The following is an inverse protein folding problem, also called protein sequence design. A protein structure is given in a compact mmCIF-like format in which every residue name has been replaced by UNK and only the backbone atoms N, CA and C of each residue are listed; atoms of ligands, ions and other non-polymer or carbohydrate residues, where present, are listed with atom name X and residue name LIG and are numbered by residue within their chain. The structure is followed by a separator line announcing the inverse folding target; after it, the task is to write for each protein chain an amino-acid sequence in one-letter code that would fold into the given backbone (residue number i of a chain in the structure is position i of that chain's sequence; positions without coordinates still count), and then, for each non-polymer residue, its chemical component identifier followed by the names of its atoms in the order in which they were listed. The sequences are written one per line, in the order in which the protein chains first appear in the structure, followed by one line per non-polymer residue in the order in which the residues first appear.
data_IF_945260390321
#
_entry.id   IF_945260390321
#
_cell.length_a   1.000
_cell.length_b   1.000
_cell.length_c   1.000
_cell.angle_alpha   90.00
_cell.angle_beta   90.00
_cell.angle_gamma   90.00
#
_symmetry.space_group_name_H-M   'P 1'
#
loop_
_entity.id
_entity.type
_entity.pdbx_description
1 polymer ?
#
# COMPACT_ATOMS: atom_id res chain seq x y z
N UNK A 1 11.15 3.36 29.93
CA UNK A 1 11.86 1.53 30.24
C UNK A 1 13.24 1.84 30.85
N UNK A 2 13.89 2.96 31.10
CA UNK A 2 15.14 2.78 31.77
C UNK A 2 14.70 2.90 33.33
N UNK A 3 14.00 3.34 34.05
CA UNK A 3 13.89 3.65 35.19
C UNK A 3 13.26 2.21 36.07
N UNK A 4 12.38 1.35 35.26
CA UNK A 4 11.88 0.03 35.59
C UNK A 4 13.28 -1.27 35.40
N UNK A 5 14.15 -1.04 34.04
CA UNK A 5 14.80 -1.50 34.74
C UNK A 5 15.99 -1.62 35.32
N UNK A 6 16.55 -0.23 35.43
CA UNK A 6 17.30 -0.32 36.64
C UNK A 6 16.98 -0.69 37.90
N UNK A 7 15.77 -0.85 38.52
CA UNK A 7 15.20 -1.33 39.58
C UNK A 7 15.52 -3.01 39.10
N UNK A 8 14.88 -3.52 38.25
CA UNK A 8 14.93 -5.19 37.87
C UNK A 8 16.75 -5.98 37.99
N UNK A 9 17.60 -4.65 37.25
CA UNK A 9 19.10 -5.16 37.45
C UNK A 9 19.98 -4.15 38.57
N UNK A 10 19.32 -4.47 39.48
CA UNK A 10 20.47 -4.22 40.81
C UNK A 10 21.06 -4.99 40.73
N UNK A 11 20.72 -6.55 40.70
CA UNK A 11 21.50 -7.81 41.10
C UNK A 11 22.72 -7.89 40.29
N UNK A 12 22.85 -6.79 38.80
CA UNK A 12 23.86 -7.23 37.50
C UNK A 12 24.52 -5.98 37.54
N UNK A 13 25.30 -5.49 38.98
CA UNK A 13 25.88 -4.22 38.44
C UNK A 13 27.05 -3.92 37.37
N UNK A 14 27.02 -5.40 36.56
CA UNK A 14 28.44 -4.59 35.71
C UNK A 14 27.83 -4.67 33.74
N UNK A 15 26.34 -4.69 33.88
CA UNK A 15 25.39 -4.50 32.97
C UNK A 15 25.30 -2.93 32.99
N UNK A 16 25.85 -2.40 31.79
CA UNK A 16 25.49 -0.53 31.49
C UNK A 16 24.06 -0.54 30.88
N UNK A 17 23.40 0.26 31.23
CA UNK A 17 21.84 0.48 30.71
C UNK A 17 22.15 2.07 30.51
N UNK A 18 22.02 1.95 28.75
CA UNK A 18 22.06 3.50 28.56
C UNK A 18 20.24 3.53 27.42
N UNK A 19 20.40 4.65 27.36
CA UNK A 19 18.96 5.17 26.61
C UNK A 19 20.04 5.52 25.12
N UNK A 20 19.03 5.46 23.97
CA UNK A 20 19.31 5.81 22.42
C UNK A 20 19.03 7.42 21.94
N UNK A 21 19.80 7.92 21.63
CA UNK A 21 18.96 9.38 21.19
C UNK A 21 18.26 9.16 19.43
N UNK A 22 19.20 8.02 19.28
CA UNK A 22 18.24 7.53 17.95
C UNK A 22 16.78 6.83 17.48
N UNK A 23 15.95 7.19 17.11
CA UNK A 23 14.84 6.82 17.30
C UNK A 23 14.71 5.45 16.22
N UNK A 24 15.48 4.61 16.78
CA UNK A 24 15.64 3.27 15.45
C UNK A 24 14.06 2.66 15.65
N UNK A 25 13.77 1.81 14.22
CA UNK A 25 12.01 1.78 13.88
C UNK A 25 12.20 0.32 14.25
N UNK A 26 12.32 -0.20 15.06
CA UNK A 26 12.58 -1.77 15.60
C UNK A 26 11.21 -2.17 15.39
N UNK A 27 9.67 -1.34 16.07
CA UNK A 27 8.56 -1.61 16.26
C UNK A 27 7.91 -2.43 14.76
N UNK A 28 9.08 -1.91 13.77
CA UNK A 28 8.64 -2.21 12.08
C UNK A 28 8.66 -3.70 11.93
N UNK A 29 9.49 -4.04 12.92
CA UNK A 29 9.50 -5.62 12.99
C UNK A 29 8.12 -6.82 13.15
N UNK A 30 7.19 -6.32 13.63
CA UNK A 30 5.93 -6.46 13.71
C UNK A 30 5.34 -6.48 13.08
N UNK A 31 5.49 -5.54 11.81
CA UNK A 31 4.74 -5.37 10.46
C UNK A 31 5.05 -6.55 9.63
N UNK A 32 6.42 -7.24 9.94
CA UNK A 32 6.55 -8.48 8.95
C UNK A 32 5.94 -9.76 9.32
N UNK A 33 5.08 -10.21 8.17
CA UNK A 33 3.92 -11.94 8.40
C UNK A 33 5.09 -12.68 9.21
N UNK A 34 5.87 -13.12 9.13
CA UNK A 34 6.36 -14.17 9.91
C UNK A 34 6.43 -13.87 11.26
N UNK A 35 6.72 -13.06 11.90
CA UNK A 35 6.35 -12.31 13.50
C UNK A 35 5.20 -12.22 14.26
N UNK A 36 4.09 -11.53 12.99
CA UNK A 36 2.66 -11.14 13.35
C UNK A 36 1.95 -12.34 13.34
N UNK A 37 1.65 -13.30 12.31
CA UNK A 37 1.68 -14.55 12.50
C UNK A 37 1.74 -15.33 13.30
N UNK A 38 2.87 -15.62 14.32
CA UNK A 38 3.75 -16.08 15.25
C UNK A 38 3.05 -15.93 16.53
N UNK A 39 2.89 -14.55 16.45
CA UNK A 39 2.18 -13.35 17.75
C UNK A 39 1.05 -13.85 17.65
N UNK A 40 -0.16 -13.74 16.63
CA UNK A 40 -1.41 -14.08 16.36
C UNK A 40 -1.75 -15.62 16.72
N UNK A 41 -0.89 -16.22 16.46
CA UNK A 41 -1.36 -17.97 16.85
C UNK A 41 -0.97 -18.39 17.99
N UNK A 42 -0.07 -17.24 19.27
CA UNK A 42 0.25 -17.75 20.35
C UNK A 42 -0.90 -18.19 21.10
N UNK A 43 -0.56 -18.96 22.03
CA UNK A 43 -1.74 -19.24 23.17
C UNK A 43 -1.00 -19.37 24.60
N UNK A 44 0.40 -19.10 24.52
CA UNK A 44 1.02 -18.94 26.26
C UNK A 44 1.93 -17.96 25.61
N UNK A 45 2.24 -17.54 26.98
CA UNK A 45 4.09 -16.89 26.75
C UNK A 45 5.07 -17.80 26.42
N UNK A 46 5.99 -17.38 25.58
CA UNK A 46 6.56 -18.36 24.89
C UNK A 46 7.77 -17.30 24.31
N UNK A 47 9.38 -18.17 24.53
CA UNK A 47 10.20 -17.03 24.07
C UNK A 47 10.53 -18.06 22.46
N UNK A 48 10.88 -16.99 21.71
CA UNK A 48 11.05 -17.52 20.51
C UNK A 48 12.54 -16.70 20.01
N UNK A 49 13.63 -17.71 19.29
CA UNK A 49 14.74 -17.14 19.28
C UNK A 49 14.79 -16.79 17.36
N UNK A 50 15.39 -16.21 17.48
CA UNK A 50 15.53 -16.01 15.50
C UNK A 50 17.03 -14.98 15.35
N UNK A 51 17.31 -15.46 14.46
CA UNK A 51 18.44 -14.44 13.69
C UNK A 51 18.20 -13.28 12.12
N UNK A 52 17.77 -12.31 12.99
CA UNK A 52 17.28 -11.08 12.36
C UNK A 52 18.37 -11.09 11.12
N UNK A 53 19.68 -11.15 11.01
CA UNK A 53 20.66 -11.20 9.66
C UNK A 53 20.21 -12.39 8.37
N UNK A 54 19.54 -13.48 9.16
CA UNK A 54 19.76 -14.53 8.23
C UNK A 54 21.02 -15.15 8.05
N UNK A 55 21.21 -15.43 6.83
CA UNK A 55 22.41 -15.67 6.37
C UNK A 55 23.54 -14.54 5.76
N UNK A 56 23.67 -12.97 6.08
CA UNK A 56 24.15 -12.21 5.68
C UNK A 56 25.79 -11.76 5.98
N UNK A 57 25.45 -12.59 7.11
CA UNK A 57 27.02 -12.29 7.90
C UNK A 57 27.93 -13.34 6.88
N UNK A 58 28.04 -14.12 6.16
CA UNK A 58 28.22 -14.44 5.37
C UNK A 58 28.93 -13.84 4.34
N UNK A 59 28.31 -13.24 3.97
CA UNK A 59 28.76 -12.32 2.78
C UNK A 59 29.45 -10.73 3.44
N UNK A 60 28.36 -9.97 4.28
CA UNK A 60 29.00 -8.64 4.72
C UNK A 60 28.93 -8.94 5.94
N UNK A 61 29.73 -7.41 6.20
CA UNK A 61 30.14 -7.03 7.58
C UNK A 61 29.31 -7.25 8.62
N UNK A 62 28.89 -7.36 9.82
CA UNK A 62 28.31 -6.65 10.85
C UNK A 62 27.76 -5.50 10.96
N UNK A 63 28.26 -4.53 10.82
CA UNK A 63 28.35 -3.30 10.47
C UNK A 63 27.32 -3.19 9.47
N UNK A 64 27.92 -3.85 8.37
CA UNK A 64 26.56 -3.63 6.81
C UNK A 64 25.46 -4.56 7.03
N UNK A 65 25.27 -5.24 7.70
CA UNK A 65 24.34 -6.60 7.97
C UNK A 65 23.45 -5.50 8.73
N UNK A 66 23.38 -4.69 9.79
CA UNK A 66 22.83 -3.97 10.92
C UNK A 66 22.10 -2.51 10.04
N UNK A 67 23.06 -2.05 9.30
CA UNK A 67 22.89 -0.85 8.30
C UNK A 67 21.71 -1.30 7.02
N UNK A 68 21.69 -2.51 6.95
CA UNK A 68 20.27 -3.02 5.74
C UNK A 68 19.58 -3.38 6.73
N UNK A 69 19.40 -3.71 7.90
CA UNK A 69 18.35 -4.34 8.41
C UNK A 69 17.46 -2.73 9.03
N UNK A 70 18.64 -1.43 9.42
CA UNK A 70 17.80 -0.14 9.89
C UNK A 70 17.14 0.26 8.73
N UNK A 71 17.63 0.13 7.43
CA UNK A 71 17.20 0.70 6.64
C UNK A 71 15.78 0.07 5.81
N UNK A 72 15.42 -1.20 5.99
CA UNK A 72 14.53 -2.11 5.91
C UNK A 72 13.42 -1.59 6.70
N UNK A 73 13.96 -1.58 8.36
CA UNK A 73 12.99 -1.33 9.08
C UNK A 73 12.63 -0.15 8.60
N UNK A 74 13.40 1.56 8.41
CA UNK A 74 13.10 2.38 8.50
C UNK A 74 11.94 2.58 6.99
N UNK A 75 12.04 2.10 6.18
CA UNK A 75 11.55 2.23 4.88
C UNK A 75 10.18 1.06 5.20
N UNK A 76 9.74 0.12 6.04
CA UNK A 76 8.75 -0.69 6.38
C UNK A 76 8.00 0.56 7.34
N UNK A 77 8.43 1.52 8.15
CA UNK A 77 8.07 2.22 9.27
C UNK A 77 7.39 3.76 8.53
N UNK A 78 7.97 3.57 7.46
CA UNK A 78 7.33 4.93 6.17
C UNK A 78 6.51 4.74 5.13
N UNK A 79 6.67 3.48 4.32
CA UNK A 79 6.06 2.92 3.41
C UNK A 79 5.93 1.42 3.52
N UNK A 80 5.12 1.22 4.24
CA UNK A 80 4.96 -1.01 4.22
C UNK A 80 4.75 -1.48 2.97
N UNK A 81 3.65 -0.74 2.03
CA UNK A 81 3.08 -1.11 0.82
C UNK A 81 4.64 -1.29 -0.22
N UNK A 82 5.16 -0.29 -0.42
CA UNK A 82 5.94 0.24 -0.94
C UNK A 82 7.32 -1.00 -1.20
N UNK A 83 7.69 -1.12 0.23
CA UNK A 83 8.82 -1.75 0.67
C UNK A 83 8.70 -3.34 0.00
N UNK A 84 7.11 -3.55 0.68
CA UNK A 84 7.51 -5.27 0.48
C UNK A 84 7.53 -5.03 -0.83
N UNK A 85 6.98 -3.94 -1.97
CA UNK A 85 7.12 -4.70 -3.29
C UNK A 85 8.82 -4.49 -3.50
N UNK A 86 9.56 -3.69 -3.00
CA UNK A 86 10.86 -3.27 -3.34
C UNK A 86 11.68 -4.42 -3.16
N UNK A 87 11.32 -5.21 -1.58
CA UNK A 87 12.06 -6.68 -1.26
C UNK A 87 11.79 -7.83 -1.95
N UNK A 88 10.64 -7.74 -2.85
CA UNK A 88 10.41 -8.49 -3.64
C UNK A 88 10.54 -9.00 -5.45
N UNK A 89 11.86 -7.96 -6.22
CA UNK A 89 11.69 -7.40 -7.23
C UNK A 89 11.53 -8.46 -8.41
N UNK A 90 11.33 -9.56 -8.07
CA UNK A 90 11.00 -10.70 -8.94
C UNK A 90 10.14 -11.77 -8.35
N UNK A 91 9.00 -12.36 -9.14
CA UNK A 91 8.57 -13.62 -8.90
C UNK A 91 9.23 -14.90 -8.57
N UNK A 92 10.43 -15.21 -8.83
CA UNK A 92 11.33 -16.33 -8.26
C UNK A 92 11.78 -16.35 -7.17
N UNK A 93 12.04 -14.60 -6.43
CA UNK A 93 12.49 -14.52 -5.28
C UNK A 93 11.80 -15.40 -3.95
N UNK A 94 12.20 -16.35 -3.47
CA UNK A 94 11.57 -17.12 -2.25
C UNK A 94 12.14 -16.63 -1.03
N UNK A 95 11.78 -16.73 -0.22
CA UNK A 95 12.21 -16.64 1.29
C UNK A 95 11.91 -17.76 1.47
N UNK A 96 13.34 -18.47 2.72
CA UNK A 96 13.35 -20.19 2.72
C UNK A 96 12.63 -20.24 4.23
N UNK A 97 12.11 -20.96 4.81
CA UNK A 97 11.29 -21.60 5.67
C UNK A 97 11.96 -20.65 7.16
N UNK A 98 13.27 -20.82 6.98
CA UNK A 98 13.93 -20.52 8.20
C UNK A 98 14.25 -18.85 8.21
N UNK A 99 14.65 -18.24 7.43
CA UNK A 99 15.07 -16.73 7.01
C UNK A 99 13.37 -15.59 7.32
N UNK A 100 13.93 -14.87 7.51
CA UNK A 100 13.01 -13.55 7.78
C UNK A 100 13.11 -12.81 6.76
N UNK A 101 13.83 -12.81 5.42
CA UNK A 101 14.05 -12.38 4.34
C UNK A 101 14.12 -12.88 3.30
N UNK A 102 14.29 -12.30 1.86
CA UNK A 102 14.09 -12.53 0.71
C UNK A 102 15.14 -12.84 0.35
N UNK A 103 15.51 -14.31 -0.19
CA UNK A 103 16.61 -14.54 -0.60
C UNK A 103 17.09 -13.80 -1.83
N UNK A 104 18.09 -12.89 -1.50
CA UNK A 104 18.56 -11.93 -2.77
C UNK A 104 20.29 -12.17 -3.02
N UNK A 105 20.53 -12.40 -4.07
CA UNK A 105 22.28 -12.07 -4.41
C UNK A 105 22.86 -10.67 -3.91
N UNK A 106 24.17 -10.42 -3.99
CA UNK A 106 24.81 -9.31 -3.33
C UNK A 106 24.63 -8.37 -4.37
N UNK A 107 24.25 -8.23 -5.43
CA UNK A 107 24.26 -7.08 -6.34
C UNK A 107 22.51 -7.18 -6.39
N UNK A 108 22.00 -7.64 -6.16
CA UNK A 108 19.74 -7.16 -6.05
C UNK A 108 19.62 -6.35 -4.93
N UNK A 109 20.65 -6.76 -3.63
CA UNK A 109 20.81 -6.26 -2.21
C UNK A 109 21.09 -4.95 -2.85
N UNK A 110 22.53 -4.60 -3.49
CA UNK A 110 22.43 -3.05 -3.65
C UNK A 110 21.09 -2.06 -3.55
N UNK A 111 20.52 -3.55 -5.49
CA UNK A 111 19.68 -2.53 -6.31
C UNK A 111 18.33 -2.45 -5.02
N UNK A 112 17.66 -3.29 -4.42
CA UNK A 112 17.43 -2.92 -2.98
C UNK A 112 17.22 -2.06 -2.48
N UNK A 113 18.49 -2.11 -1.61
CA UNK A 113 18.87 -1.08 -0.75
C UNK A 113 19.16 0.88 -1.22
N UNK A 114 19.36 0.81 -2.35
CA UNK A 114 19.33 2.52 -3.12
C UNK A 114 17.26 2.53 -3.30
N UNK A 115 17.02 1.91 -3.38
CA UNK A 115 15.35 1.72 -3.31
C UNK A 115 14.92 1.98 -2.08
N UNK A 116 15.14 1.08 -1.53
CA UNK A 116 14.51 1.72 0.02
C UNK A 116 15.04 3.05 0.75
N UNK A 117 15.93 3.25 0.59
CA UNK A 117 16.41 4.83 0.82
C UNK A 117 15.89 5.99 0.08
N UNK A 118 15.55 5.43 -1.14
CA UNK A 118 14.79 6.44 -2.24
C UNK A 118 13.24 6.91 -1.66
N UNK A 119 12.65 5.25 -0.97
CA UNK A 119 11.50 5.51 -0.40
C UNK A 119 11.20 6.31 1.14
N UNK A 120 12.59 6.23 1.49
CA UNK A 120 12.88 7.34 2.87
C UNK A 120 12.76 8.58 2.70
N UNK A 121 13.58 8.91 1.87
CA UNK A 121 14.00 9.82 1.22
C UNK A 121 13.18 10.96 0.75
N UNK A 122 11.84 10.46 0.12
CA UNK A 122 10.84 10.79 -1.01
C UNK A 122 9.90 11.32 0.50
N UNK A 123 9.67 10.78 1.24
CA UNK A 123 8.60 10.65 2.38
C UNK A 123 9.39 11.59 3.09
N UNK A 124 10.85 12.12 3.32
CA UNK A 124 11.41 12.74 4.70
C UNK A 124 10.41 14.54 3.41
N UNK A 125 11.21 14.33 2.36
CA UNK A 125 11.16 15.47 1.17
C UNK A 125 9.65 16.15 1.11
N UNK A 126 8.69 14.99 1.03
CA UNK A 126 7.28 15.51 1.20
C UNK A 126 6.57 16.02 2.24
N UNK A 127 6.98 15.07 3.57
CA UNK A 127 6.44 16.07 4.79
C UNK A 127 7.38 17.43 5.36
N UNK A 128 8.44 17.59 4.74
CA UNK A 128 9.48 18.72 4.97
C UNK A 128 9.30 19.52 4.00
N UNK A 129 8.77 19.41 2.97
CA UNK A 129 8.77 20.06 1.65
C UNK A 129 10.20 20.59 1.32
N UNK A 130 11.17 19.47 1.54
CA UNK A 130 12.89 19.82 1.04
C UNK A 130 13.00 19.16 0.02
N UNK A 131 13.81 19.62 -1.01
CA UNK A 131 14.37 18.97 -2.61
C UNK A 131 15.47 17.99 -1.72
N UNK A 132 15.36 16.42 -1.75
CA UNK A 132 15.94 15.66 -1.62
C UNK A 132 17.67 15.41 -1.89
N UNK A 133 17.93 16.11 -3.33
CA UNK A 133 18.65 16.58 -3.73
C UNK A 133 19.73 17.26 -3.03
N UNK A 134 19.22 18.31 -1.75
CA UNK A 134 20.37 18.84 -1.39
C UNK A 134 20.54 18.51 -0.07
N UNK A 135 20.35 17.57 0.08
CA UNK A 135 20.78 16.58 1.49
C UNK A 135 22.40 16.26 1.61
N UNK A 136 23.15 16.01 2.62
CA UNK A 136 24.20 15.70 2.61
C UNK A 136 24.45 14.19 3.02
N UNK A 137 25.35 13.66 2.81
CA UNK A 137 25.22 12.26 3.31
C UNK A 137 24.90 11.93 4.98
N UNK A 138 25.58 12.98 5.78
CA UNK A 138 25.48 13.26 7.12
C UNK A 138 24.13 13.15 7.47
N UNK A 139 23.64 14.14 6.78
CA UNK A 139 22.01 14.39 6.87
C UNK A 139 21.20 13.29 6.35
N UNK A 140 21.23 12.34 5.48
CA UNK A 140 20.55 11.20 5.14
C UNK A 140 20.85 9.84 5.84
N UNK A 141 21.97 9.99 6.27
CA UNK A 141 22.52 9.06 7.28
C UNK A 141 21.46 9.15 8.78
N UNK A 142 21.64 10.39 9.02
CA UNK A 142 20.59 10.45 10.24
C UNK A 142 19.10 10.43 10.41
N UNK A 143 18.94 10.89 9.29
CA UNK A 143 17.10 10.65 8.68
C UNK A 143 17.16 9.21 8.77
N UNK A 144 18.36 8.32 8.24
CA UNK A 144 17.75 6.88 8.21
C UNK A 144 17.63 5.85 9.89
N UNK A 145 18.62 6.59 10.64
CA UNK A 145 18.99 6.24 11.75
C UNK A 145 17.76 6.75 12.98
N UNK A 146 16.94 7.73 12.06
CA UNK A 146 16.04 8.49 12.89
C UNK A 146 16.75 9.34 13.72
N UNK A 147 17.71 10.13 14.07
CA UNK A 147 18.23 11.41 14.50
C UNK A 147 17.16 12.50 14.24
N UNK A 148 16.98 13.44 15.21
CA UNK A 148 16.16 14.91 14.70
C UNK A 148 17.32 15.66 13.99
N UNK A 149 16.57 16.07 12.91
CA UNK A 149 17.72 17.14 11.94
C UNK A 149 16.95 17.96 11.82
N UNK A 150 17.33 19.31 11.63
CA UNK A 150 16.55 20.67 11.30
C UNK A 150 16.89 20.45 9.78
N UNK A 151 15.71 20.66 9.10
CA UNK A 151 15.70 20.33 7.83
C UNK A 151 16.27 21.87 6.71
N UNK A 152 17.24 21.71 5.63
CA UNK A 152 18.00 22.81 5.38
C UNK A 152 17.30 23.97 4.94
N UNK A 153 17.64 24.88 4.72
CA UNK A 153 17.58 26.26 4.60
C UNK A 153 17.18 26.68 3.10
N UNK A 154 16.69 27.29 3.40
CA UNK A 154 15.41 27.85 1.45
C UNK A 154 17.21 28.32 0.82
N UNK A 155 17.98 28.92 1.23
CA UNK A 155 19.20 29.31 0.59
C UNK A 155 20.38 28.45 -0.08
N UNK A 156 20.24 27.38 0.80
CA UNK A 156 21.06 25.95 0.54
C UNK A 156 20.21 25.26 -0.78
N UNK A 157 19.12 25.61 -0.46
CA UNK A 157 17.95 24.50 -1.79
C UNK A 157 18.30 24.88 -3.06
N UNK A 158 18.47 26.36 -2.76
CA UNK A 158 18.32 27.59 -4.61
C UNK A 158 19.88 26.94 -4.78
N UNK A 159 21.08 26.75 -3.77
CA UNK A 159 22.21 26.83 -4.49
C UNK A 159 22.38 25.33 -5.34
N UNK A 160 21.77 24.32 -4.20
CA UNK A 160 21.71 22.86 -5.17
C UNK A 160 21.12 23.09 -6.30
N UNK A 161 20.15 23.54 -6.42
CA UNK A 161 19.22 23.73 -8.36
C UNK A 161 19.85 23.79 -9.10
N UNK A 162 20.59 25.14 -8.42
CA UNK A 162 21.50 26.14 -9.63
C UNK A 162 22.93 25.37 -10.14
N UNK A 163 23.12 24.50 -9.38
CA UNK A 163 24.61 23.30 -9.18
C UNK A 163 23.80 21.59 -10.06
N UNK A 164 22.52 21.55 -10.06
CA UNK A 164 22.04 20.79 -10.79
C UNK A 164 21.67 20.84 -11.90
N UNK A 165 20.99 22.33 -12.12
CA UNK A 165 21.04 22.94 -13.62
C UNK A 165 22.06 22.56 -14.43
N UNK A 166 23.59 23.19 -14.00
CA UNK A 166 25.15 23.18 -14.52
C UNK A 166 25.16 21.89 -14.99
N UNK A 167 24.91 21.05 -14.00
CA UNK A 167 25.66 20.02 -14.75
C UNK A 167 24.35 19.15 -15.50
N UNK A 168 23.25 19.25 -16.07
CA UNK A 168 22.17 18.84 -16.78
C UNK A 168 22.48 19.40 -18.18
N UNK A 169 22.44 20.79 -18.03
CA UNK A 169 23.60 21.66 -19.13
C UNK A 169 24.86 20.79 -19.65
N UNK A 170 25.49 19.93 -18.88
CA UNK A 170 26.63 19.70 -19.11
C UNK A 170 26.49 17.75 -19.73
N UNK A 171 25.50 18.05 -19.58
CA UNK A 171 25.27 15.93 -20.38
C UNK A 171 24.18 16.37 -21.12
N UNK A 172 24.48 16.50 -22.17
CA UNK A 172 23.93 16.47 -23.58
C UNK A 172 25.07 15.22 -23.93
N UNK A 173 24.47 13.74 -23.43
CA UNK A 173 25.23 12.57 -24.47
C UNK A 173 24.25 11.28 -24.68
N UNK A 174 24.39 11.24 -25.83
CA UNK A 174 23.47 10.29 -27.03
C UNK A 174 23.74 8.92 -26.29
N UNK A 175 22.38 8.20 -25.85
CA UNK A 175 22.51 6.99 -25.37
C UNK A 175 22.28 5.67 -26.20
N UNK A 176 24.13 5.13 -25.83
CA UNK A 176 23.88 3.96 -27.01
C UNK A 176 23.36 2.81 -26.42
N UNK A 177 22.13 2.00 -26.79
CA UNK A 177 22.02 0.88 -26.31
C UNK A 177 21.96 -0.29 -27.15
N UNK A 178 22.52 -1.73 -26.94
CA UNK A 178 22.76 -2.39 -27.33
C UNK A 178 21.97 -3.55 -27.44
N UNK A 179 21.06 -3.96 -28.46
CA UNK A 179 19.92 -4.64 -28.97
C UNK A 179 20.27 -5.82 -30.37
N UNK A 180 19.41 -6.70 -30.24
CA UNK A 180 19.77 -7.95 -31.07
C UNK A 180 18.65 -8.08 -32.21
N UNK A 181 18.76 -8.30 -33.76
CA UNK A 181 17.63 -8.56 -34.45
C UNK A 181 16.83 -9.59 -34.42
N UNK A 182 16.06 -10.55 -35.06
CA UNK A 182 15.20 -11.26 -35.34
C UNK A 182 16.08 -12.71 -35.25
N UNK A 183 17.49 -12.10 -36.35
CA UNK A 183 18.27 -13.40 -36.76
C UNK A 183 19.47 -13.85 -35.41
N UNK A 184 19.39 -12.67 -33.93
CA UNK A 184 20.03 -12.98 -33.11
C UNK A 184 21.60 -11.78 -33.14
N UNK A 185 21.82 -11.38 -34.46
CA UNK A 185 22.50 -10.42 -34.51
C UNK A 185 23.09 -9.20 -34.15
N UNK A 186 24.26 -8.74 -33.01
CA UNK A 186 24.31 -7.38 -32.34
C UNK A 186 23.74 -6.24 -32.75
N UNK A 187 23.44 -5.26 -32.57
CA UNK A 187 22.82 -4.23 -33.56
C UNK A 187 23.30 -3.24 -31.66
N UNK A 188 23.82 -1.80 -32.30
CA UNK A 188 24.50 -0.85 -31.30
C UNK A 188 22.99 0.37 -32.01
N UNK A 189 22.07 0.64 -31.11
CA UNK A 189 21.34 1.71 -31.43
C UNK A 189 21.58 2.89 -30.44
N UNK A 190 22.15 4.24 -31.19
CA UNK A 190 22.94 5.53 -30.79
C UNK A 190 21.31 6.51 -30.41
N UNK A 191 20.57 6.34 -29.30
CA UNK A 191 19.29 7.57 -29.30
C UNK A 191 19.75 8.82 -28.89
N UNK A 192 19.96 9.98 -29.91
CA UNK A 192 20.17 11.33 -29.89
C UNK A 192 19.13 12.00 -29.00
N UNK A 193 18.19 12.04 -29.42
CA UNK A 193 16.58 12.83 -28.98
C UNK A 193 15.93 11.72 -27.99
N UNK A 194 15.82 13.05 -27.22
CA UNK A 194 14.77 12.48 -25.92
C UNK A 194 13.30 12.24 -25.75
N UNK A 195 12.93 12.38 -27.39
CA UNK A 195 11.47 11.93 -27.69
C UNK A 195 11.20 10.60 -27.43
N UNK A 196 12.21 10.00 -27.72
CA UNK A 196 12.04 8.00 -27.52
C UNK A 196 11.67 7.78 -26.36
N UNK A 197 12.72 8.57 -25.38
CA UNK A 197 12.56 8.28 -24.32
C UNK A 197 10.86 8.88 -23.72
N UNK A 198 10.55 8.98 -24.34
CA UNK A 198 9.16 10.00 -23.66
C UNK A 198 7.46 8.56 -23.80
N UNK A 199 7.86 7.77 -24.72
CA UNK A 199 6.58 7.18 -25.39
C UNK A 199 6.77 5.36 -25.30
N UNK A 200 7.17 4.58 -24.42
CA UNK A 200 7.18 3.65 -23.71
C UNK A 200 7.17 3.43 -22.61
N UNK A 201 5.97 3.97 -21.77
CA UNK A 201 5.20 3.36 -20.80
C UNK A 201 4.14 2.59 -20.94
N UNK A 202 4.36 1.33 -20.75
CA UNK A 202 2.97 0.22 -20.54
C UNK A 202 2.12 1.03 -19.85
N UNK A 203 0.76 1.33 -20.10
CA UNK A 203 0.36 3.00 -19.24
C UNK A 203 -0.35 2.72 -18.42
N UNK A 204 -0.73 0.98 -18.28
CA UNK A 204 -1.23 1.01 -16.73
C UNK A 204 -0.23 -0.73 -16.23
N UNK A 205 0.82 -0.57 -15.17
CA UNK A 205 1.94 -1.41 -14.64
C UNK A 205 0.42 -2.40 -13.46
N UNK A 206 -0.07 -3.66 -14.24
CA UNK A 206 -0.95 -4.17 -13.78
C UNK A 206 0.12 -4.77 -12.90
N UNK A 207 0.89 -5.10 -12.76
CA UNK A 207 1.25 -5.72 -11.40
C UNK A 207 2.14 -5.47 -10.38
N UNK A 208 2.50 -3.91 -10.81
CA UNK A 208 2.19 -3.08 -9.08
C UNK A 208 1.01 -3.28 -8.46
N UNK A 209 -0.28 -2.63 -9.12
CA UNK A 209 -1.36 -2.98 -8.98
C UNK A 209 -1.97 -4.42 -8.15
N UNK A 210 -1.48 -5.98 -9.08
CA UNK A 210 -1.74 -6.93 -8.50
C UNK A 210 -0.95 -6.80 -7.42
N UNK A 211 -0.04 -6.53 -7.02
CA UNK A 211 0.98 -7.30 -6.00
C UNK A 211 0.50 -6.28 -4.67
N UNK A 212 -0.16 -4.84 -4.88
CA UNK A 212 -0.40 -3.59 -3.82
C UNK A 212 -2.06 -4.28 -3.41
N UNK A 213 -2.59 -4.88 -4.23
CA UNK A 213 -4.21 -5.17 -4.45
C UNK A 213 -4.11 -6.60 -2.80
N UNK A 214 -3.33 -7.52 -3.03
CA UNK A 214 -3.22 -8.34 -1.80
C UNK A 214 -2.91 -7.50 -0.64
N UNK A 215 -2.60 -6.15 -0.40
CA UNK A 215 -2.73 -5.55 0.83
C UNK A 215 -4.21 -5.18 1.34
N UNK A 216 -4.45 -4.95 0.45
CA UNK A 216 -6.22 -4.42 0.60
C UNK A 216 -6.87 -4.64 1.94
N UNK A 217 -6.51 -6.00 2.22
CA UNK A 217 -7.13 -6.66 3.41
C UNK A 217 -6.88 -5.52 4.76
N UNK A 218 -5.54 -4.81 4.81
CA UNK A 218 -5.11 -4.13 6.07
C UNK A 218 -5.75 -3.12 6.37
N UNK A 219 -6.55 -2.88 5.24
CA UNK A 219 -7.78 -1.51 5.22
C UNK A 219 -9.01 -1.56 6.26
N UNK A 220 -8.98 -2.54 6.30
CA UNK A 220 -10.22 -3.43 6.88
C UNK A 220 -10.57 -3.46 8.50
N UNK A 221 -8.89 -2.93 8.83
CA UNK A 221 -8.63 -2.84 10.73
C UNK A 221 -9.20 -1.44 11.02
N UNK A 222 -9.56 0.07 9.86
CA UNK A 222 -9.85 1.00 10.02
C UNK A 222 -10.88 1.41 9.17
N UNK A 223 -11.90 1.05 9.12
CA UNK A 223 -13.07 2.19 8.96
C UNK A 223 -13.85 3.13 9.18
N UNK A 224 -14.21 3.55 8.49
CA UNK A 224 -14.72 4.95 8.76
C UNK A 224 -16.48 5.35 8.50
N UNK A 225 -17.24 5.24 9.08
CA UNK A 225 -18.58 5.52 8.44
C UNK A 225 -19.65 6.72 8.86
N UNK A 226 -19.53 7.57 7.57
CA UNK A 226 -20.35 8.77 7.82
C UNK A 226 -21.23 9.20 9.06
N UNK A 227 -21.90 9.30 10.15
CA UNK A 227 -22.75 9.70 10.70
C UNK A 227 -23.76 11.07 10.40
N UNK A 228 -23.70 12.13 9.32
CA UNK A 228 -24.19 13.07 9.27
C UNK A 228 -25.73 12.58 8.56
N UNK A 229 -26.84 13.82 9.37
CA UNK A 229 -28.09 14.03 8.74
C UNK A 229 -28.66 12.37 8.83
N UNK A 230 -28.99 12.09 9.45
CA UNK A 230 -29.57 11.06 9.92
C UNK A 230 -31.12 11.55 10.36
N UNK A 231 -32.31 11.58 9.26
CA UNK A 231 -33.50 12.13 9.38
C UNK A 231 -34.12 10.55 10.08
N UNK A 232 -34.64 11.05 10.82
CA UNK A 232 -35.71 9.95 11.61
C UNK A 232 -37.14 9.21 11.15
N UNK A 233 -37.35 9.62 9.74
CA UNK A 233 -38.47 8.84 8.97
C UNK A 233 -37.38 7.97 7.78
N UNK A 234 -36.19 7.93 7.82
CA UNK A 234 -35.07 7.65 6.57
C UNK A 234 -35.31 6.03 7.10
N UNK A 235 -34.47 5.18 6.11
CA UNK A 235 -34.26 3.60 5.99
C UNK A 235 -33.25 3.67 7.07
N UNK A 236 -32.85 2.42 7.40
CA UNK A 236 -31.27 2.58 8.08
C UNK A 236 -31.21 0.78 7.42
N UNK A 237 -29.79 1.27 6.80
CA UNK A 237 -29.10 -0.12 6.75
C UNK A 237 -28.22 -0.89 7.59
N UNK A 238 -28.20 -1.90 7.43
CA UNK A 238 -27.30 -2.60 8.22
C UNK A 238 -26.50 -3.72 7.61
N UNK A 239 -24.96 -3.07 7.61
CA UNK A 239 -24.15 -4.29 6.82
C UNK A 239 -22.96 -4.99 7.07
N UNK A 240 -23.42 -6.00 7.05
CA UNK A 240 -22.50 -6.89 7.35
C UNK A 240 -20.75 -6.82 7.44
N UNK A 241 -19.94 -7.16 8.82
CA UNK A 241 -18.56 -7.07 8.43
C UNK A 241 -18.04 -7.46 7.81
N UNK A 242 -18.84 -8.92 7.40
CA UNK A 242 -18.01 -10.00 6.60
C UNK A 242 -17.80 -9.66 4.85
N UNK A 243 -19.26 -9.38 4.43
CA UNK A 243 -19.31 -8.62 3.29
C UNK A 243 -18.41 -7.46 2.79
N UNK A 244 -18.54 -6.75 3.56
CA UNK A 244 -17.67 -5.30 3.66
C UNK A 244 -15.81 -5.91 3.62
N UNK A 245 -15.52 -6.69 4.37
CA UNK A 245 -14.04 -6.98 4.37
C UNK A 245 -13.58 -7.62 3.53
N UNK A 246 -14.97 -8.74 2.49
CA UNK A 246 -14.61 -9.83 1.27
C UNK A 246 -15.02 -8.64 0.21
N UNK A 247 -15.09 -7.92 0.31
CA UNK A 247 -15.85 -6.61 -0.85
C UNK A 247 -14.26 -5.83 -1.34
N UNK A 248 -13.76 -5.33 -0.05
CA UNK A 248 -12.68 -4.56 0.06
C UNK A 248 -11.42 -5.46 -0.54
N UNK A 249 -11.40 -6.98 -0.43
CA UNK A 249 -10.46 -7.97 -0.26
C UNK A 249 -10.58 -8.44 -2.00
N UNK A 250 -11.33 -8.14 -2.62
CA UNK A 250 -11.46 -8.36 -4.14
C UNK A 250 -11.60 -7.02 -5.14
N UNK A 251 -10.81 -6.42 -4.51
CA UNK A 251 -11.11 -4.74 -4.88
C UNK A 251 -10.08 -4.34 -5.84
N UNK A 252 -9.73 -3.07 -6.27
CA UNK A 252 -8.55 -2.89 -6.84
C UNK A 252 -8.11 -1.54 -6.26
N UNK A 253 -7.14 -0.64 -6.37
CA UNK A 253 -6.58 0.57 -5.76
C UNK A 253 -7.03 1.33 -6.82
N UNK A 254 -7.61 1.11 -7.99
CA UNK A 254 -7.43 2.33 -9.05
C UNK A 254 -8.52 2.05 -9.79
N UNK A 255 -8.98 0.57 -10.69
CA UNK A 255 -10.18 -0.06 -10.98
C UNK A 255 -11.20 0.20 -9.89
N UNK A 256 -12.59 0.81 -10.01
CA UNK A 256 -13.74 0.56 -9.55
C UNK A 256 -14.42 -0.31 -9.42
N UNK A 257 -14.73 -1.54 -8.66
CA UNK A 257 -15.86 -2.49 -8.54
C UNK A 257 -16.50 -2.63 -8.01
N UNK A 258 -18.25 -2.93 -8.16
CA UNK A 258 -19.60 -2.98 -7.65
C UNK A 258 -20.29 -4.24 -7.65
N UNK A 259 -21.27 -3.97 -6.64
CA UNK A 259 -21.95 -5.52 -6.73
C UNK A 259 -23.55 -4.71 -6.22
N UNK A 260 -24.48 -5.51 -6.05
CA UNK A 260 -25.88 -5.24 -6.66
C UNK A 260 -26.19 -5.68 -4.80
N UNK A 261 -26.91 -5.21 -4.21
CA UNK A 261 -27.49 -5.46 -2.74
C UNK A 261 -28.87 -5.86 -2.39
N UNK A 262 -28.81 -7.37 -1.74
CA UNK A 262 -29.92 -7.67 -1.65
C UNK A 262 -30.25 -8.04 -0.37
N UNK A 263 -31.13 -7.75 -0.02
CA UNK A 263 -31.49 -8.00 2.08
C UNK A 263 -33.18 -7.97 2.21
N UNK A 264 -33.45 -7.93 3.39
CA UNK A 264 -34.35 -7.87 3.99
C UNK A 264 -34.99 -7.25 4.77
N UNK A 265 -36.16 -6.61 5.23
CA UNK A 265 -36.66 -6.21 6.45
C UNK A 265 -36.31 -6.98 7.41
N UNK A 266 -36.37 -5.73 8.76
CA UNK A 266 -36.15 -6.92 10.11
C UNK A 266 -37.71 -7.48 10.74
N UNK A 267 -37.97 -8.34 10.85
CA UNK A 267 -38.99 -8.54 11.62
C UNK A 267 -39.66 -7.78 12.73
N UNK A 268 -38.99 -6.96 13.46
CA UNK A 268 -39.29 -6.21 13.81
C UNK A 268 -39.34 -4.57 14.03
N UNK A 269 -38.96 -4.43 12.99
CA UNK A 269 -38.70 -2.93 12.47
C UNK A 269 -38.57 -2.82 11.17
N UNK A 270 -39.86 -2.65 9.94
CA UNK A 270 -39.80 -2.48 8.33
C UNK A 270 -38.61 -1.28 8.14
N UNK A 271 -38.84 -0.12 8.90
CA UNK A 271 -37.78 0.88 8.54
C UNK A 271 -35.78 0.60 8.50
N UNK A 272 -35.86 -0.95 9.20
CA UNK A 272 -34.10 -1.44 9.15
C UNK A 272 -34.47 -2.37 8.15
N UNK A 273 -33.28 -2.16 7.10
CA UNK A 273 -33.24 -2.87 6.00
C UNK A 273 -31.73 -4.23 6.26
N UNK A 274 -31.73 -4.86 6.13
CA UNK A 274 -30.49 -6.02 6.78
C UNK A 274 -29.92 -6.24 5.77
N UNK A 275 -28.89 -5.92 5.23
CA UNK A 275 -28.36 -6.81 4.05
C UNK A 275 -27.85 -8.16 3.90
N UNK A 276 -28.41 -9.09 3.47
CA UNK A 276 -27.89 -10.23 3.26
C UNK A 276 -26.91 -10.74 2.12
N UNK A 277 -26.67 -10.57 1.48
CA UNK A 277 -25.79 -10.68 0.26
C UNK A 277 -25.33 -9.45 -1.16
N UNK A 278 -24.41 -9.41 -1.20
CA UNK A 278 -23.90 -8.47 -2.83
C UNK A 278 -23.73 -9.38 -3.90
N UNK A 279 -24.51 -8.99 -4.73
CA UNK A 279 -24.36 -10.41 -6.16
C UNK A 279 -22.88 -9.10 -7.22
N UNK A 280 -22.30 -9.94 -7.45
CA UNK A 280 -21.29 -9.70 -8.19
C UNK A 280 -21.90 -9.58 -10.20
N UNK A 281 -22.39 -9.13 -10.54
CA UNK A 281 -22.62 -9.43 -11.92
C UNK A 281 -21.37 -9.33 -12.70
N UNK A 282 -21.47 -9.55 -13.93
CA UNK A 282 -20.03 -9.48 -15.08
C UNK A 282 -20.30 -7.99 -15.01
N UNK A 283 -19.35 -7.29 -15.03
CA UNK A 283 -18.32 -6.10 -14.69
C UNK A 283 -17.55 -5.60 -16.04
N UNK A 284 -17.56 -3.91 -15.96
CA UNK A 284 -16.31 -3.43 -16.52
C UNK A 284 -16.53 -2.21 -15.65
N UNK A 285 -14.81 -2.33 -14.80
CA UNK A 285 -14.60 -0.73 -14.19
C UNK A 285 -13.67 -0.05 -14.69
N UNK A 286 -13.98 1.14 -14.75
CA UNK A 286 -12.42 1.99 -14.95
C UNK A 286 -12.24 2.94 -13.30
N UNK A 287 -11.23 4.36 -13.70
CA UNK A 287 -11.18 5.04 -12.23
C UNK A 287 -12.24 5.72 -11.98
N UNK A 288 -13.34 6.01 -12.97
CA UNK A 288 -14.72 6.81 -12.39
C UNK A 288 -15.83 6.00 -12.03
N UNK A 289 -15.83 5.14 -13.17
CA UNK A 289 -17.20 4.28 -13.41
C UNK A 289 -17.60 2.88 -13.44
N UNK A 290 -18.35 2.25 -12.70
CA UNK A 290 -18.18 0.68 -13.16
C UNK A 290 -19.54 0.36 -13.91
N UNK A 291 -19.69 0.23 -14.88
CA UNK A 291 -20.40 -1.12 -15.92
C UNK A 291 -21.08 -2.22 -15.34
N UNK A 292 -22.25 -2.30 -15.03
CA UNK A 292 -22.74 -3.73 -15.16
C UNK A 292 -23.47 -4.45 -16.14
N UNK A 293 -23.72 -5.67 -16.54
CA UNK A 293 -24.11 -6.23 -17.09
C UNK A 293 -25.74 -5.99 -17.08
N UNK A 294 -26.33 -5.34 -18.80
CA UNK A 294 -28.28 -5.11 -18.49
C UNK A 294 -29.17 -5.89 -17.63
N UNK A 295 -28.51 -7.12 -17.58
CA UNK A 295 -29.46 -8.40 -17.02
C UNK A 295 -29.58 -8.47 -15.64
N UNK A 296 -30.64 -8.46 -15.34
CA UNK A 296 -30.93 -8.49 -13.49
C UNK A 296 -30.01 -10.05 -13.44
N UNK A 297 -29.76 -9.72 -12.13
CA UNK A 297 -29.02 -11.17 -11.31
C UNK A 297 -30.52 -12.43 -11.15
N UNK A 298 -30.83 -13.48 -11.70
CA UNK A 298 -31.88 -14.12 -11.41
C UNK A 298 -31.36 -15.34 -11.12
N UNK A 299 -31.85 -15.48 -9.41
CA UNK A 299 -31.17 -17.02 -8.51
C UNK A 299 -32.00 -17.51 -7.51
N UNK A 300 -32.32 -18.34 -7.42
CA UNK A 300 -33.07 -19.31 -6.16
C UNK A 300 -32.87 -19.03 -4.86
N UNK A 301 -31.32 -18.63 -4.91
CA UNK A 301 -31.32 -17.51 -3.44
C UNK A 301 -31.99 -16.18 -3.19
N UNK A 302 -32.04 -15.65 -4.22
CA UNK A 302 -32.79 -14.31 -4.41
C UNK A 302 -34.18 -14.08 -4.40
N UNK A 303 -34.91 -15.29 -4.70
CA UNK A 303 -36.21 -15.09 -4.60
C UNK A 303 -37.29 -14.79 -2.91
N UNK A 304 -36.44 -14.91 -1.94
CA UNK A 304 -37.24 -14.46 -0.65
C UNK A 304 -36.32 -13.34 -0.30
N UNK A 305 -35.38 -12.35 -1.26
CA UNK A 305 -34.76 -11.26 -1.11
C UNK A 305 -35.15 -9.71 -1.45
N UNK A 306 -35.10 -9.00 -1.13
CA UNK A 306 -35.32 -8.10 -1.94
C UNK A 306 -34.09 -6.86 -2.01
N UNK A 307 -34.13 -6.17 -4.00
CA UNK A 307 -33.54 -5.59 -3.94
C UNK A 307 -33.11 -4.17 -3.17
N UNK A 308 -31.85 -3.72 -2.52
CA UNK A 308 -31.27 -2.59 -1.92
C UNK A 308 -30.82 -1.85 -2.60
N UNK A 309 -30.14 -1.55 -3.59
CA UNK A 309 -29.49 -1.16 -3.98
C UNK A 309 -27.74 -1.63 -4.60
N UNK A 310 -27.31 -0.95 -4.71
CA UNK A 310 -25.57 -1.25 -4.80
C UNK A 310 -24.67 -0.48 -4.46
N UNK A 311 -23.52 -1.19 -4.39
CA UNK A 311 -22.33 -0.59 -3.54
C UNK A 311 -21.20 -1.03 -4.65
N UNK A 312 -20.23 0.15 -4.77
CA UNK A 312 -18.78 0.31 -5.26
C UNK A 312 -18.02 1.22 -4.77
N UNK A 313 -16.52 0.31 -5.12
CA UNK A 313 -15.27 1.22 -4.30
C UNK A 313 -15.09 2.44 -5.44
N UNK A 314 -14.45 3.30 -4.60
CA UNK A 314 -14.00 4.49 -5.02
C UNK A 314 -12.80 4.74 -4.66
N UNK A 315 -11.68 4.73 -6.03
CA UNK A 315 -10.19 5.52 -5.55
C UNK A 315 -10.28 6.95 -4.87
N UNK A 316 -11.08 8.09 -5.11
CA UNK A 316 -11.04 9.31 -4.40
C UNK A 316 -12.52 9.46 -3.67
N UNK A 317 -12.04 9.52 -2.33
CA UNK A 317 -13.39 10.10 -1.74
C UNK A 317 -14.19 11.42 -2.32
N UNK A 318 -15.33 11.60 -2.11
CA UNK A 318 -16.11 12.70 -2.68
C UNK A 318 -17.36 12.95 -1.34
N UNK A 319 -17.29 14.20 -1.16
CA UNK A 319 -18.32 14.69 -0.16
C UNK A 319 -20.32 14.54 -0.84
N UNK A 320 -20.33 14.14 -1.80
CA UNK A 320 -21.67 13.72 -2.83
C UNK A 320 -21.31 12.54 -3.74
N UNK A 321 -22.63 12.15 -3.74
CA UNK A 321 -22.83 11.23 -4.95
C UNK A 321 -22.21 11.61 -6.42
N UNK A 322 -21.55 10.63 -7.28
CA UNK A 322 -20.94 11.74 -8.36
C UNK A 322 -22.16 11.48 -9.12
N UNK A 323 -22.07 12.29 -10.27
CA UNK A 323 -22.66 12.09 -11.49
C UNK A 323 -22.92 11.28 -12.56
N UNK A 324 -21.99 10.30 -12.22
CA UNK A 324 -22.13 8.92 -12.63
C UNK A 324 -23.08 8.06 -12.06
N UNK A 325 -22.68 8.04 -10.62
CA UNK A 325 -23.62 6.89 -9.75
C UNK A 325 -24.79 6.97 -9.38
N UNK A 326 -25.16 8.43 -10.35
CA UNK A 326 -26.67 9.09 -9.84
C UNK A 326 -27.45 8.59 -11.52
N UNK A 327 -26.88 8.52 -12.90
CA UNK A 327 -27.14 8.28 -13.93
C UNK A 327 -27.34 6.17 -13.66
N UNK A 328 -26.40 6.10 -13.11
CA UNK A 328 -26.72 4.43 -13.00
C UNK A 328 -27.44 3.98 -12.64
N UNK A 329 -27.68 4.65 -11.19
CA UNK A 329 -28.69 4.18 -10.57
C UNK A 329 -29.88 4.42 -11.10
N UNK A 330 -30.02 5.92 -11.88
CA UNK A 330 -31.60 6.24 -12.61
C UNK A 330 -31.73 4.83 -13.48
N UNK A 331 -30.71 4.65 -14.64
CA UNK A 331 -30.65 4.01 -15.22
C UNK A 331 -30.85 2.19 -15.15
N UNK A 332 -30.70 1.81 -14.01
CA UNK A 332 -31.21 0.20 -13.19
C UNK A 332 -32.51 0.60 -12.50
N UNK A 333 -33.11 1.44 -12.01
CA UNK A 333 -34.39 1.63 -11.94
C UNK A 333 -35.08 1.95 -12.75
N UNK A 334 -35.05 2.41 -14.35
CA UNK A 334 -35.91 2.36 -14.87
C UNK A 334 -35.49 1.32 -16.29
N UNK A 335 -34.42 -0.10 -15.43
CA UNK A 335 -35.07 -0.93 -16.53
C UNK A 335 -35.34 -2.19 -15.38
N UNK A 336 -35.22 -1.94 -14.28
CA UNK A 336 -35.92 -3.13 -13.48
C UNK A 336 -36.92 -2.21 -12.54
N UNK A 337 -38.07 -3.18 -12.88
CA UNK A 337 -39.31 -2.34 -12.24
C UNK A 337 -39.40 -3.02 -10.78
N UNK A 338 -38.63 -3.97 -10.53
CA UNK A 338 -38.34 -4.47 -9.16
C UNK A 338 -37.78 -3.61 -8.00
N UNK A 339 -36.98 -3.09 -8.16
CA UNK A 339 -36.35 -1.85 -8.22
C UNK A 339 -36.95 -0.34 -7.05
N UNK A 340 -37.40 -0.44 -6.53
CA UNK A 340 -38.35 1.01 -5.44
C UNK A 340 -37.36 1.90 -5.03
N UNK A 341 -37.43 3.37 -5.48
CA UNK A 341 -36.93 4.05 -5.62
C UNK A 341 -36.15 4.21 -3.73
N UNK A 342 -37.46 4.58 -3.02
CA UNK A 342 -37.34 4.89 -1.76
C UNK A 342 -36.56 3.95 -0.88
N UNK A 343 -36.11 2.27 -1.29
CA UNK A 343 -35.30 1.47 -0.97
C UNK A 343 -34.14 1.32 -1.36
N UNK A 344 -34.34 2.18 -2.62
CA UNK A 344 -32.84 1.74 -3.32
C UNK A 344 -31.74 2.43 -3.13
N UNK A 345 -30.01 2.47 -2.19
CA UNK A 345 -28.79 3.02 -2.38
C UNK A 345 -27.75 2.67 -2.77
N UNK A 346 -26.95 3.56 -2.36
CA UNK A 346 -25.74 3.49 -3.69
C UNK A 346 -24.52 3.68 -2.24
N UNK A 347 -23.71 2.76 -1.98
CA UNK A 347 -22.21 2.83 -1.04
C UNK A 347 -21.12 2.73 -1.50
#
# INVERSE_FOLDING_TARGET
MLDPLEVHMLDFPNIVLKGSELQLPFQALLKIEKFGDLILRATEPQMVLFNVFDDWLQTVSSYTAFSRLVLILRALHVNNERTRIILRPNPSVITEAHHVWPTLTDEEWIRVEVALKDVILADYGKKNNVNVASLTQTEIRDIILGAEITPPSLQRQQIAEIEKAAKEQSQLTAKTTKTVDKFGNQMLVTTTTNYEQSLYASRTDWRVRALSATHLHLRTRHIYVPTENIDENGLTYVMPKNLLRRLIMIGDLRTQIGGLLFGVSAPENVKIKEIRCIVMPPQVGNHQSVVFSKYAPEHELLRDLEPLGWIHTQPSELGQLSPIDVMTTAKMMATNTEWQGENCIVL
#
